data_IF_624771932822
#
_entry.id   IF_624771932822
#
_cell.length_a   1.000
_cell.length_b   1.000
_cell.length_c   1.000
_cell.angle_alpha   90.00
_cell.angle_beta   90.00
_cell.angle_gamma   90.00
#
_symmetry.space_group_name_H-M   'P 1'
#
loop_
_entity.id
_entity.type
_entity.pdbx_description
1 polymer ?
#
# COMPACT_ATOMS: atom_id res chain seq x y z
N UNK A 1 -20.26 -6.53 -0.25
CA UNK A 1 -19.10 -5.97 -1.06
C UNK A 1 -19.35 -4.89 -1.51
N UNK A 2 -18.65 -3.84 -0.73
CA UNK A 2 -18.74 -2.37 -0.70
C UNK A 2 -18.14 -1.58 -2.13
N UNK A 3 -18.65 -1.20 -2.71
CA UNK A 3 -18.06 -0.78 -4.32
C UNK A 3 -18.93 0.85 -4.43
N UNK A 4 -17.80 1.75 -5.23
CA UNK A 4 -18.23 3.03 -5.28
C UNK A 4 -19.09 2.95 -6.94
N UNK A 5 -19.80 4.18 -6.91
CA UNK A 5 -20.73 4.11 -8.03
C UNK A 5 -20.75 5.38 -8.48
N UNK A 6 -20.77 5.13 -9.51
CA UNK A 6 -20.57 6.21 -10.49
C UNK A 6 -21.89 6.38 -12.42
N UNK A 7 -21.96 7.58 -12.41
CA UNK A 7 -23.17 6.92 -13.79
C UNK A 7 -22.37 7.32 -14.93
N UNK A 8 -22.32 7.12 -16.01
CA UNK A 8 -21.82 6.54 -17.22
C UNK A 8 -21.67 8.15 -17.82
N UNK A 9 -22.20 9.15 -17.42
CA UNK A 9 -22.31 10.40 -17.94
C UNK A 9 -20.89 11.07 -16.77
N UNK A 10 -20.74 10.74 -15.53
CA UNK A 10 -19.92 11.52 -14.90
C UNK A 10 -18.35 11.34 -15.76
N UNK A 11 -18.28 9.32 -15.59
CA UNK A 11 -17.10 8.93 -15.74
C UNK A 11 -16.89 9.42 -17.70
N UNK A 12 -17.92 9.45 -18.54
CA UNK A 12 -17.12 10.29 -19.70
C UNK A 12 -16.97 11.78 -19.83
N UNK A 13 -17.37 12.52 -18.91
CA UNK A 13 -16.65 13.79 -18.68
C UNK A 13 -15.43 13.66 -17.62
N UNK A 14 -15.46 12.97 -17.17
CA UNK A 14 -13.88 12.77 -16.16
C UNK A 14 -13.79 11.57 -16.21
N UNK A 15 -12.64 10.89 -16.51
CA UNK A 15 -12.23 9.75 -16.48
C UNK A 15 -11.33 9.61 -15.45
N UNK A 16 -11.14 9.93 -15.16
CA UNK A 16 -9.99 9.98 -13.62
C UNK A 16 -11.12 9.68 -12.07
N UNK A 17 -12.44 9.68 -12.44
CA UNK A 17 -12.99 9.86 -10.95
C UNK A 17 -13.23 8.61 -10.80
N UNK A 18 -12.79 7.72 -11.94
CA UNK A 18 -12.85 5.74 -11.51
C UNK A 18 -11.55 5.56 -10.58
N UNK A 19 -10.51 6.21 -11.07
CA UNK A 19 -9.49 6.37 -10.20
C UNK A 19 -9.27 7.03 -8.60
N UNK A 20 -10.29 8.01 -8.50
CA UNK A 20 -10.38 8.55 -7.27
C UNK A 20 -11.69 7.97 -6.72
N UNK A 21 -12.59 7.11 -6.82
CA UNK A 21 -13.64 6.47 -6.41
C UNK A 21 -13.02 4.69 -5.97
N UNK A 22 -11.79 4.71 -7.03
CA UNK A 22 -10.65 3.55 -6.64
C UNK A 22 -10.26 3.78 -5.11
N UNK A 23 -9.37 4.71 -5.13
CA UNK A 23 -8.35 5.43 -3.90
C UNK A 23 -9.51 5.71 -2.67
N UNK A 24 -10.99 6.21 -2.75
CA UNK A 24 -11.34 6.33 -1.63
C UNK A 24 -11.99 5.31 -1.09
N UNK A 25 -11.76 4.33 -2.16
CA UNK A 25 -12.34 2.99 -1.09
C UNK A 25 -11.31 2.30 -0.37
N UNK A 26 -9.95 2.39 -1.52
CA UNK A 26 -8.94 1.40 -0.63
C UNK A 26 -8.55 2.51 0.86
N UNK A 27 -8.83 3.64 0.63
CA UNK A 27 -8.24 4.44 1.87
C UNK A 27 -9.37 4.55 3.05
N UNK A 28 -10.63 4.40 2.92
CA UNK A 28 -11.80 5.19 3.61
C UNK A 28 -12.17 3.45 4.64
N UNK A 29 -11.94 2.43 3.66
CA UNK A 29 -12.41 1.40 4.47
C UNK A 29 -11.75 0.60 5.59
N UNK A 30 -12.21 -0.38 6.47
CA UNK A 30 -11.37 -1.40 7.13
C UNK A 30 -11.55 -2.01 6.30
N UNK A 31 -9.93 -2.97 6.67
CA UNK A 31 -9.72 -4.27 6.12
C UNK A 31 -10.49 -5.44 6.22
N UNK A 32 -11.00 -5.22 7.03
CA UNK A 32 -12.19 -6.73 7.57
C UNK A 32 -13.23 -6.54 7.00
N UNK A 33 -13.50 -5.27 6.42
CA UNK A 33 -14.96 -5.21 5.74
C UNK A 33 -14.64 -5.12 4.10
N UNK A 34 -13.26 -5.75 3.41
CA UNK A 34 -13.36 -5.83 2.32
C UNK A 34 -13.47 -6.81 1.77
N UNK A 35 -14.10 -7.66 0.64
CA UNK A 35 -13.91 -8.11 -0.48
C UNK A 35 -12.56 -9.22 0.03
N UNK A 36 -12.57 -10.02 -0.38
CA UNK A 36 -11.14 -10.78 -0.68
C UNK A 36 -10.67 -10.05 -2.01
N UNK A 37 -11.12 -9.39 -2.74
CA UNK A 37 -10.87 -9.12 -4.24
C UNK A 37 -10.46 -7.91 -4.38
N UNK A 38 -10.40 -7.08 -2.74
CA UNK A 38 -10.46 -6.00 -2.58
C UNK A 38 -9.00 -5.63 -1.58
N UNK A 39 -8.75 -6.65 -0.64
CA UNK A 39 -7.51 -6.40 0.13
C UNK A 39 -6.07 -6.33 -0.46
N UNK A 40 -5.87 -7.16 -1.75
CA UNK A 40 -4.57 -6.98 -1.93
C UNK A 40 -4.41 -5.36 -2.58
N UNK A 41 -5.09 -4.68 -2.46
CA UNK A 41 -5.11 -3.59 -3.40
C UNK A 41 -5.13 -2.27 -2.42
N UNK A 42 -5.70 -2.45 -1.43
CA UNK A 42 -5.86 -2.21 0.22
C UNK A 42 -4.11 -2.30 0.78
N UNK A 43 -3.62 -3.38 1.31
CA UNK A 43 -2.75 -3.59 1.60
C UNK A 43 -1.56 -2.80 0.62
N UNK A 44 -1.49 -2.96 -0.54
CA UNK A 44 -0.25 -2.72 -1.74
C UNK A 44 -0.32 -1.24 -1.07
N UNK A 45 -1.74 -0.30 -1.04
CA UNK A 45 -2.07 0.65 -1.40
C UNK A 45 -1.46 1.72 0.07
N UNK A 46 -1.76 1.42 1.64
CA UNK A 46 -1.19 1.63 2.48
C UNK A 46 0.05 1.86 2.55
N UNK A 47 0.84 0.40 2.10
CA UNK A 47 2.36 0.14 2.17
C UNK A 47 2.81 1.24 1.29
N UNK A 48 2.06 1.55 -0.03
CA UNK A 48 3.17 2.73 -1.07
C UNK A 48 2.84 4.13 -0.29
N UNK A 49 1.54 4.34 0.39
CA UNK A 49 1.30 5.65 1.04
C UNK A 49 2.04 5.96 2.19
N UNK A 50 2.52 4.81 2.99
CA UNK A 50 3.43 4.76 4.59
C UNK A 50 4.92 5.00 3.70
N UNK A 51 5.39 4.23 3.01
CA UNK A 51 7.04 4.03 2.71
C UNK A 51 7.15 5.69 1.72
N UNK A 52 6.30 6.14 0.83
CA UNK A 52 6.18 7.31 0.59
C UNK A 52 6.01 8.41 1.23
N UNK A 53 5.58 8.37 2.30
CA UNK A 53 5.83 9.55 3.49
C UNK A 53 6.59 8.99 4.85
N UNK A 54 7.18 8.37 5.00
CA UNK A 54 8.25 8.35 6.32
C UNK A 54 9.01 6.77 6.13
N UNK A 55 8.96 6.47 4.59
CA UNK A 55 9.81 5.20 4.61
C UNK A 55 9.36 3.92 5.12
N UNK A 56 10.34 2.73 5.34
CA UNK A 56 9.51 1.75 5.96
C UNK A 56 9.60 1.61 7.30
N UNK A 57 10.53 2.98 8.03
CA UNK A 57 10.03 2.47 9.41
C UNK A 57 8.67 2.82 9.72
N UNK A 58 8.23 4.11 8.79
CA UNK A 58 6.70 4.60 8.90
C UNK A 58 6.04 3.46 9.21
N UNK A 59 5.96 2.96 7.78
CA UNK A 59 4.98 1.75 7.49
C UNK A 59 4.81 0.65 8.79
N UNK A 60 5.88 -0.23 9.78
CA UNK A 60 6.25 -0.61 10.55
C UNK A 60 5.91 -0.10 11.70
N UNK A 61 5.95 0.80 12.27
CA UNK A 61 5.49 1.81 13.24
C UNK A 61 3.73 1.92 13.31
N UNK A 62 2.88 2.59 12.02
CA UNK A 62 2.24 2.56 11.79
C UNK A 62 1.01 1.36 11.37
N UNK A 63 1.31 -0.03 10.78
CA UNK A 63 0.76 -0.98 10.55
C UNK A 63 1.20 -2.01 11.08
N UNK A 64 2.46 -2.32 11.40
CA UNK A 64 2.96 -3.30 12.98
C UNK A 64 3.15 -4.51 11.53
N UNK A 65 3.23 -5.46 12.09
CA UNK A 65 3.65 -6.90 11.21
C UNK A 65 2.31 -7.90 11.19
N UNK A 66 1.29 -7.93 11.70
CA UNK A 66 0.29 -9.11 11.77
C UNK A 66 -0.11 -9.26 10.15
N UNK A 67 -0.44 -8.33 9.30
CA UNK A 67 -0.35 -8.56 8.09
C UNK A 67 0.80 -8.40 6.74
N UNK A 68 1.99 -8.38 7.60
CA UNK A 68 3.27 -8.81 6.66
C UNK A 68 3.43 -9.36 5.39
N UNK A 69 2.77 -10.82 6.27
CA UNK A 69 3.26 -11.76 4.78
C UNK A 69 2.33 -11.83 3.42
N UNK A 70 1.19 -11.21 4.45
CA UNK A 70 -0.50 -11.19 3.35
C UNK A 70 0.14 -9.44 2.20
N UNK A 71 0.49 -8.87 2.90
CA UNK A 71 1.45 -7.49 2.31
C UNK A 71 2.16 -7.82 0.96
N UNK A 72 3.25 -9.01 1.33
CA UNK A 72 4.51 -9.46 0.85
C UNK A 72 3.46 -10.32 -0.48
N UNK A 73 2.88 -11.31 0.24
CA UNK A 73 1.94 -11.42 -1.16
C UNK A 73 1.23 -10.93 -2.30
N UNK A 74 0.53 -10.10 -1.75
CA UNK A 74 0.16 -8.73 -2.63
C UNK A 74 0.53 -8.39 -3.17
N UNK A 75 1.36 -7.73 -3.16
CA UNK A 75 2.62 -6.96 -3.67
C UNK A 75 3.44 -7.86 -5.26
N UNK A 76 3.41 -9.21 -4.64
CA UNK A 76 3.65 -10.50 -5.60
C UNK A 76 2.30 -10.77 -6.65
N UNK A 77 1.10 -10.92 -5.97
CA UNK A 77 -0.14 -10.93 -7.27
C UNK A 77 -0.19 -9.76 -7.89
N UNK A 78 -0.03 -8.35 -7.48
CA UNK A 78 -0.29 -7.00 -8.20
C UNK A 78 0.69 -6.57 -8.91
N UNK A 79 2.02 -7.69 -9.05
CA UNK A 79 2.83 -7.84 -10.23
C UNK A 79 4.32 -6.86 -10.16
N UNK A 80 4.14 -6.66 -8.52
CA UNK A 80 5.44 -5.38 -7.98
C UNK A 80 6.41 -6.27 -6.92
N UNK A 81 7.04 -7.61 -8.10
CA UNK A 81 7.97 -8.04 -7.46
C UNK A 81 9.29 -7.35 -7.03
N UNK A 82 9.48 -6.45 -7.36
CA UNK A 82 10.71 -5.58 -6.62
C UNK A 82 10.44 -5.40 -5.49
N UNK A 83 9.46 -4.35 -5.39
CA UNK A 83 8.89 -4.44 -3.77
C UNK A 83 8.46 -5.08 -2.88
N UNK A 84 8.21 -6.35 -3.51
CA UNK A 84 7.95 -7.83 -2.91
C UNK A 84 8.82 -8.15 -2.32
N UNK A 85 10.59 -8.06 -3.00
CA UNK A 85 11.56 -8.99 -2.33
C UNK A 85 11.89 -7.71 -1.37
N UNK A 86 11.43 -6.14 -1.63
CA UNK A 86 12.41 -5.27 -0.27
C UNK A 86 11.76 -5.76 0.49
N UNK A 87 9.97 -5.67 0.29
CA UNK A 87 9.49 -5.84 2.08
C UNK A 87 9.77 -6.95 2.48
N UNK A 88 10.08 -8.15 2.35
CA UNK A 88 10.56 -9.11 2.61
C UNK A 88 11.48 -8.78 3.43
N UNK A 89 12.72 -8.57 3.46
CA UNK A 89 13.71 -8.17 3.79
C UNK A 89 13.93 -7.09 4.59
N UNK A 90 13.33 -6.27 4.00
CA UNK A 90 12.85 -5.51 5.71
C UNK A 90 12.07 -6.20 6.63
N UNK A 91 11.54 -6.81 6.34
CA UNK A 91 10.57 -7.76 7.29
C UNK A 91 11.53 -8.37 8.18
N UNK A 92 12.23 -9.16 7.52
CA UNK A 92 13.45 -9.88 8.33
C UNK A 92 14.20 -9.49 8.93
N UNK A 93 14.99 -7.86 8.58
CA UNK A 93 15.59 -6.67 9.35
C UNK A 93 14.64 -6.94 10.59
N UNK A 94 13.23 -6.38 10.31
CA UNK A 94 13.03 -5.93 11.59
C UNK A 94 12.46 -7.03 13.03
N UNK A 95 12.22 -8.55 12.19
CA UNK A 95 11.78 -8.99 13.25
C UNK A 95 13.02 -10.09 14.18
N UNK A 96 14.43 -9.04 13.04
CA UNK A 96 15.84 -10.00 13.65
C UNK A 96 16.13 -9.20 15.25
N UNK A 97 15.51 -7.90 14.89
CA UNK A 97 15.72 -6.93 16.70
C UNK A 97 14.96 -6.81 17.18
N UNK A 98 15.37 -6.95 18.63
CA UNK A 98 14.28 -5.88 19.79
C UNK A 98 14.58 -4.37 19.64
N UNK A 99 13.66 -3.67 19.07
CA UNK A 99 13.12 -2.04 19.05
C UNK A 99 12.64 -1.94 20.22
N UNK A 100 12.56 -0.76 21.12
CA UNK A 100 11.83 -0.02 22.21
C UNK A 100 10.80 0.76 20.99
N UNK A 101 9.56 0.78 21.99
CA UNK A 101 8.84 1.19 21.12
C UNK A 101 8.98 2.54 20.96
N UNK A 102 8.32 3.70 19.81
CA UNK A 102 8.31 4.70 19.53
C UNK A 102 6.95 5.26 20.15
N UNK A 103 6.58 6.27 20.69
CA UNK A 103 5.86 6.82 21.27
C UNK A 103 5.29 8.52 21.11
N UNK A 104 6.81 9.10 20.75
CA UNK A 104 6.58 10.55 20.01
C UNK A 104 7.02 10.59 18.75
N UNK A 105 6.66 11.97 18.28
CA UNK A 105 7.39 12.55 16.88
C UNK A 105 8.85 12.52 17.12
N UNK A 106 9.66 12.80 18.48
CA UNK A 106 11.23 13.49 18.48
C UNK A 106 11.70 12.03 18.57
N UNK A 107 11.14 10.99 19.48
CA UNK A 107 11.50 10.13 19.32
C UNK A 107 11.67 8.80 17.65
N UNK A 108 10.50 9.42 17.29
CA UNK A 108 10.38 8.44 16.01
C UNK A 108 11.29 9.50 14.65
N UNK A 109 11.63 10.61 14.77
CA UNK A 109 12.60 11.27 14.21
C UNK A 109 13.88 10.91 14.05
N UNK A 110 14.50 10.65 15.77
CA UNK A 110 15.57 9.92 16.40
C UNK A 110 16.07 8.70 15.89
N UNK A 111 15.06 8.01 15.69
CA UNK A 111 15.28 6.70 15.19
C UNK A 111 15.80 6.84 13.85
N UNK A 112 14.84 7.39 13.43
CA UNK A 112 14.88 7.99 11.04
C UNK A 112 16.21 7.97 10.89
N UNK A 113 16.65 8.73 12.04
CA UNK A 113 18.17 9.75 11.27
C UNK A 113 19.10 8.32 11.82
N UNK A 114 19.03 7.47 12.50
CA UNK A 114 19.89 5.99 12.85
C UNK A 114 19.77 5.15 10.89
N UNK A 115 18.92 5.62 9.61
CA UNK A 115 19.15 5.15 8.35
C UNK A 115 18.72 3.70 8.60
N UNK A 116 18.10 2.95 9.72
CA UNK A 116 17.91 1.65 9.46
C UNK A 116 17.38 0.79 8.63
N UNK A 117 16.46 1.47 7.87
CA UNK A 117 15.85 2.07 6.36
C UNK A 117 15.97 2.02 4.94
N UNK A 118 17.03 3.28 5.50
CA UNK A 118 17.29 3.82 4.18
C UNK A 118 17.44 3.34 2.91
N UNK A 119 18.60 1.89 3.12
CA UNK A 119 18.76 1.11 1.90
C UNK A 119 17.93 0.44 1.04
N UNK A 120 16.43 -0.11 2.16
CA UNK A 120 15.36 -0.34 1.76
C UNK A 120 14.40 0.81 0.53
N UNK A 121 13.99 2.31 1.35
CA UNK A 121 13.42 2.95 0.93
C UNK A 121 14.29 3.78 -0.58
N UNK A 122 15.32 3.66 -0.64
CA UNK A 122 16.14 3.83 -1.99
C UNK A 122 15.76 3.00 -2.58
N UNK A 123 15.72 1.41 -2.66
CA UNK A 123 15.67 0.44 -3.81
C UNK A 123 14.38 0.49 -4.13
N UNK A 124 13.50 0.70 -3.09
CA UNK A 124 11.82 1.00 -3.18
C UNK A 124 11.51 1.96 -4.53
N UNK A 125 12.21 3.00 -4.19
CA UNK A 125 12.25 4.27 -5.15
C UNK A 125 13.10 3.89 -6.37
N UNK A 126 13.98 3.13 -6.65
CA UNK A 126 14.21 2.39 -7.58
C UNK A 126 13.61 1.49 -8.50
N UNK A 127 12.51 1.44 -8.00
CA UNK A 127 11.70 0.06 -8.27
C UNK A 127 10.95 0.18 -9.96
N UNK A 128 10.86 -0.49 -10.58
CA UNK A 128 9.92 -0.49 -12.05
C UNK A 128 9.40 -1.63 -12.29
N UNK A 129 8.03 -1.86 -11.78
CA UNK A 129 7.00 -0.95 -12.44
C UNK A 129 6.61 -0.43 -10.93
N UNK A 130 6.05 1.00 -10.66
CA UNK A 130 5.86 1.47 -9.58
C UNK A 130 4.61 1.20 -8.83
N UNK A 131 3.86 1.17 -7.59
CA UNK A 131 3.08 0.27 -6.89
C UNK A 131 1.61 1.20 -7.25
N UNK A 132 1.59 2.32 -7.85
CA UNK A 132 0.72 2.99 -8.30
C UNK A 132 0.38 2.38 -9.80
N UNK A 133 1.49 2.22 -10.43
CA UNK A 133 1.03 1.88 -12.00
C UNK A 133 0.69 -0.07 -11.82
N UNK A 134 1.22 -0.71 -11.06
CA UNK A 134 0.31 -1.69 -10.93
C UNK A 134 -0.83 -1.51 -9.67
N UNK A 135 -0.99 -0.77 -9.10
CA UNK A 135 -2.77 -0.71 -8.44
C UNK A 135 -3.54 -0.17 -10.00
N UNK A 136 -3.59 0.82 -10.64
CA UNK A 136 -4.11 1.07 -12.04
C UNK A 136 -3.99 -0.23 -12.65
N UNK A 137 -3.59 -1.36 -13.13
CA UNK A 137 -3.54 -2.25 -13.87
C UNK A 137 -4.31 -3.07 -12.89
N UNK A 138 -4.48 -3.82 -12.08
CA UNK A 138 -4.83 -3.98 -10.85
C UNK A 138 -6.48 -3.50 -11.26
N UNK A 139 -6.68 -2.42 -11.27
CA UNK A 139 -8.20 -1.69 -11.28
C UNK A 139 -8.74 -1.63 -12.48
N UNK A 140 -7.80 -1.89 -13.52
CA UNK A 140 -8.44 -2.39 -15.33
C UNK A 140 -8.79 -3.78 -15.22
N UNK A 141 -8.01 -4.62 -14.57
CA UNK A 141 -8.72 -6.10 -14.45
C UNK A 141 -9.73 -6.01 -13.70
N UNK A 142 -10.15 -5.80 -12.77
CA UNK A 142 -11.35 -5.81 -11.52
C UNK A 142 -11.98 -4.56 -11.56
N UNK A 143 -12.42 -3.29 -12.13
CA UNK A 143 -12.77 -2.62 -11.92
C UNK A 143 -14.39 -2.75 -11.16
N UNK A 144 -14.77 -3.41 -11.55
CA UNK A 144 -16.39 -4.00 -11.08
C UNK A 144 -16.25 -4.22 -9.23
N UNK A 145 -15.39 -4.98 -9.19
CA UNK A 145 -15.15 -5.41 -7.61
C UNK A 145 -15.35 -3.80 -6.61
N UNK A 146 -14.46 -2.85 -7.76
CA UNK A 146 -14.39 -1.54 -6.86
C UNK A 146 -15.36 -0.55 -7.42
N UNK A 147 -15.63 -0.04 -8.31
CA UNK A 147 -16.15 0.83 -9.09
C UNK A 147 -17.33 0.57 -9.78
N UNK A 148 -18.84 0.45 -9.58
CA UNK A 148 -19.76 -0.14 -10.48
C UNK A 148 -19.92 1.33 -11.51
N UNK A 149 -20.10 1.54 -12.80
CA UNK A 149 -20.48 2.42 -13.39
C UNK A 149 -22.20 1.85 -14.13
N UNK A 150 -23.07 2.56 -13.63
CA UNK A 150 -24.62 3.09 -13.52
C UNK A 150 -25.22 3.81 -14.31
#
# INVERSE_FOLDING_TARGET
>A
MKTRRLTKQEVDAQPFRVWNAYVDLLAMEDYRDLAEEQRPAHLVFWYESEVQNGGHLQYFENRGTELLQETVNALGLLGAGCQQQILREAGEVLVSRTRPAIRTVPEFSAVALKEEFSAFDSRFHACSPSLQECLEAYLVRRQSSFVTII
#
